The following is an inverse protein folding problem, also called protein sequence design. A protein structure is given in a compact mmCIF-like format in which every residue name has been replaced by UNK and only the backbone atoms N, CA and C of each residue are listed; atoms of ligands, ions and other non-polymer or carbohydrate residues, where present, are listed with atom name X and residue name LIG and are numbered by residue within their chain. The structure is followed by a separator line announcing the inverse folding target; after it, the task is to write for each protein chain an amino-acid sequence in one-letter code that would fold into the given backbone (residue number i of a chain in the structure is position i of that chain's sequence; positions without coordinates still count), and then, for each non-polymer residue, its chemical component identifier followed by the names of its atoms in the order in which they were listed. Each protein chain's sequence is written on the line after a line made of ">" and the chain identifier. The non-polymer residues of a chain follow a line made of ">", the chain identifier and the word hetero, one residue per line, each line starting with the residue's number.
data_IF_275708944140
#
_entry.id   IF_275708944140
#
_cell.length_a   1.000
_cell.length_b   1.000
_cell.length_c   1.000
_cell.angle_alpha   90.00
_cell.angle_beta   90.00
_cell.angle_gamma   90.00
#
_symmetry.space_group_name_H-M   'P 1'
#
loop_
_entity.id
_entity.type
_entity.pdbx_description
1 polymer ?
#
# COMPACT_ATOMS: atom_id res chain seq x y z
N UNK A 1 16.61 23.79 -14.70
CA UNK A 1 16.36 22.99 -14.02
C UNK A 1 15.87 21.60 -14.45
N UNK A 2 16.36 20.71 -14.42
CA UNK A 2 15.93 19.49 -14.86
C UNK A 2 15.26 18.50 -13.45
N UNK A 3 13.99 18.70 -13.43
CA UNK A 3 13.58 17.89 -12.42
C UNK A 3 13.17 16.61 -12.71
N UNK A 4 13.65 15.49 -12.47
CA UNK A 4 13.47 14.02 -12.55
C UNK A 4 12.21 13.97 -11.66
N UNK A 5 11.53 13.76 -12.23
CA UNK A 5 9.80 13.98 -11.66
C UNK A 5 9.78 12.42 -11.55
N UNK A 6 9.69 11.91 -10.31
CA UNK A 6 8.68 10.52 -9.69
C UNK A 6 7.42 10.52 -10.13
N UNK A 7 6.65 9.06 -10.09
CA UNK A 7 5.44 9.00 -10.16
C UNK A 7 5.03 8.76 -8.88
N UNK A 8 3.80 9.56 -8.29
CA UNK A 8 2.87 8.90 -7.02
C UNK A 8 1.68 8.39 -7.65
N UNK A 9 1.69 6.77 -7.36
CA UNK A 9 0.34 6.27 -7.08
C UNK A 9 -0.28 6.78 -6.07
N UNK A 10 -2.08 6.74 -6.44
CA UNK A 10 -2.60 7.42 -4.82
C UNK A 10 -3.95 6.93 -5.15
N UNK A 11 -4.62 5.98 -4.39
CA UNK A 11 -5.83 5.40 -4.06
C UNK A 11 -5.81 4.28 -4.57
N UNK A 12 -6.63 3.20 -4.01
CA UNK A 12 -6.93 1.82 -4.52
C UNK A 12 -6.13 0.59 -4.32
N UNK A 13 -4.68 0.96 -3.31
CA UNK A 13 -4.03 -0.30 -3.33
C UNK A 13 -3.94 -0.46 -1.87
N UNK A 14 -4.89 -1.88 -1.49
CA UNK A 14 -5.32 -2.10 -0.10
C UNK A 14 -5.00 -3.79 0.01
N UNK A 15 -3.54 -4.10 -0.97
CA UNK A 15 -2.90 -5.51 -0.34
C UNK A 15 -1.64 -5.05 -0.83
N UNK A 16 -0.48 -5.76 -0.33
CA UNK A 16 0.82 -5.97 -0.43
C UNK A 16 1.32 -6.58 -2.15
N UNK A 17 0.39 -7.17 -2.53
CA UNK A 17 0.47 -6.97 -4.53
C UNK A 17 0.03 -6.19 -4.79
N UNK A 18 -1.06 -4.95 -4.84
CA UNK A 18 -1.33 -4.15 -5.29
C UNK A 18 -0.36 -3.36 -5.20
N UNK A 19 0.93 -2.74 -4.23
CA UNK A 19 1.65 -2.14 -3.52
C UNK A 19 2.84 -2.45 -4.71
N UNK A 20 3.23 -3.91 -4.77
CA UNK A 20 4.40 -4.16 -5.88
C UNK A 20 4.33 -3.89 -6.97
N UNK A 21 2.78 -4.23 -7.96
CA UNK A 21 2.59 -3.85 -8.88
C UNK A 21 2.53 -2.65 -9.47
N UNK A 22 2.35 -1.31 -8.50
CA UNK A 22 2.39 -0.22 -8.69
C UNK A 22 3.82 0.40 -8.81
N UNK A 23 4.76 -0.44 -7.93
CA UNK A 23 6.24 -0.04 -8.17
C UNK A 23 6.64 -0.44 -8.82
N UNK A 24 6.02 -1.97 -9.70
CA UNK A 24 6.60 -2.57 -10.99
C UNK A 24 6.27 -1.80 -12.10
N UNK A 25 5.02 -1.42 -12.29
CA UNK A 25 4.51 -0.14 -13.41
C UNK A 25 5.08 1.57 -13.07
N UNK A 26 6.24 1.61 -12.15
CA UNK A 26 7.28 2.68 -11.97
C UNK A 26 6.70 3.95 -11.06
N UNK A 27 6.00 3.77 -10.39
CA UNK A 27 6.01 4.60 -8.71
C UNK A 27 6.65 4.79 -8.54
N UNK A 28 7.09 5.79 -7.86
CA UNK A 28 8.25 5.94 -7.14
C UNK A 28 7.80 6.63 -6.00
N UNK A 29 6.45 6.80 -5.91
CA UNK A 29 5.78 7.10 -4.32
C UNK A 29 3.97 5.99 -3.89
N UNK A 30 3.96 5.89 -3.10
CA UNK A 30 2.71 5.05 -3.00
C UNK A 30 1.90 6.00 -2.08
N UNK A 31 0.51 6.75 -2.10
CA UNK A 31 -0.08 7.61 -1.46
C UNK A 31 -1.53 6.73 -0.76
N UNK A 32 -1.66 5.92 0.30
CA UNK A 32 -2.44 5.08 0.48
C UNK A 32 -2.97 5.11 1.72
N UNK A 33 -4.63 5.03 2.41
CA UNK A 33 -4.54 4.71 3.91
C UNK A 33 -4.23 3.89 4.35
N UNK A 34 -3.74 2.85 3.75
CA UNK A 34 -3.93 1.20 3.74
C UNK A 34 -2.37 1.39 4.66
N UNK A 35 -1.62 2.38 4.73
CA UNK A 35 0.09 2.08 5.03
C UNK A 35 -0.01 1.07 6.12
N UNK A 36 -0.39 1.02 7.19
CA UNK A 36 0.03 0.11 8.22
C UNK A 36 -0.53 -1.29 7.98
N UNK A 37 -1.69 -1.74 7.15
CA UNK A 37 -2.40 -3.07 6.68
C UNK A 37 -0.75 -3.33 5.74
N UNK A 38 -0.59 -2.52 5.23
CA UNK A 38 0.80 -3.31 4.10
C UNK A 38 1.78 -3.25 4.82
N UNK A 39 2.10 -2.85 5.78
CA UNK A 39 3.27 -2.77 6.68
C UNK A 39 3.52 -4.31 7.47
N UNK A 40 2.53 -4.38 7.91
CA UNK A 40 1.93 -5.42 8.84
C UNK A 40 2.32 -6.63 7.62
N UNK A 41 1.26 -6.70 6.29
CA UNK A 41 1.60 -7.79 5.67
C UNK A 41 3.00 -8.37 5.20
N UNK A 42 3.88 -6.68 4.90
CA UNK A 42 5.03 -7.00 4.59
C UNK A 42 6.04 -7.50 5.43
N UNK A 43 5.78 -7.74 7.16
CA UNK A 43 6.39 -8.03 8.29
C UNK A 43 5.76 -9.21 8.54
N UNK A 44 5.32 -10.01 7.44
CA UNK A 44 4.22 -11.82 7.78
C UNK A 44 3.45 -11.27 9.25
N UNK A 45 2.74 -10.05 9.99
CA UNK A 45 1.85 -10.09 10.41
C UNK A 45 0.64 -10.58 9.81
N UNK A 46 -0.04 -11.46 9.71
CA UNK A 46 -1.36 -11.33 9.24
C UNK A 46 -2.26 -10.49 9.84
N UNK A 47 -2.79 -9.33 9.24
CA UNK A 47 -4.05 -8.39 9.88
C UNK A 47 -5.08 -9.12 9.42
N UNK A 48 -5.48 -10.22 10.78
CA UNK A 48 -6.19 -10.36 11.70
C UNK A 48 -7.83 -10.03 11.43
N UNK A 49 -8.27 -9.32 10.96
CA UNK A 49 -9.79 -8.54 10.21
C UNK A 49 -10.52 -8.70 11.91
N UNK A 50 -10.10 -7.79 12.93
CA UNK A 50 -10.88 -7.56 14.06
C UNK A 50 -12.48 -7.64 14.04
N UNK A 51 -13.13 -8.51 14.06
CA UNK A 51 -14.65 -8.54 13.22
C UNK A 51 -14.91 -8.71 14.98
N UNK A 52 -15.18 -7.29 15.43
CA UNK A 52 -16.13 -6.70 16.35
C UNK A 52 -17.84 -7.10 16.13
N UNK A 53 -17.72 -8.54 15.85
CA UNK A 53 -19.67 -8.79 15.92
C UNK A 53 -19.83 -8.79 17.06
N UNK A 54 -19.87 -7.25 18.19
CA UNK A 54 -21.07 -7.83 19.74
C UNK A 54 -22.36 -7.01 18.96
N UNK A 55 -23.15 -7.47 18.28
CA UNK A 55 -24.83 -7.51 18.62
C UNK A 55 -25.24 -8.43 19.49
#
# INVERSE_FOLDING_TARGET
>A
KHFSRGVKASGGIRSLADARAFIDLGASRLGTSSTESLVQEEQGHETGAESNTSY
#
